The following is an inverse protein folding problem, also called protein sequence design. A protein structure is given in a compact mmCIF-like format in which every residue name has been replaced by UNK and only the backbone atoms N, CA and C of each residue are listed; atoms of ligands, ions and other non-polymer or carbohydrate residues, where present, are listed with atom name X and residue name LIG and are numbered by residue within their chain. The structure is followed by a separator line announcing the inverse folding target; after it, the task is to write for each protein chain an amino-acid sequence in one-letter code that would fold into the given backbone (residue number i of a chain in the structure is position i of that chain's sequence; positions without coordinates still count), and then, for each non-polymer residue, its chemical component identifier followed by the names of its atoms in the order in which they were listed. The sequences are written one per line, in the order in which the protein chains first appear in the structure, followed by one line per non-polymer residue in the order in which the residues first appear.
data_IF_071819270035
#
_entry.id   IF_071819270035
#
_cell.length_a   1.000
_cell.length_b   1.000
_cell.length_c   1.000
_cell.angle_alpha   90.00
_cell.angle_beta   90.00
_cell.angle_gamma   90.00
#
_symmetry.space_group_name_H-M   'P 1'
#
loop_
_entity.id
_entity.type
_entity.pdbx_description
1 polymer ?
#
# COMPACT_ATOMS: atom_id res chain seq x y z
N UNK A 1 -15.16 4.74 -24.78
CA UNK A 1 -15.09 4.60 -23.53
C UNK A 1 -13.30 4.53 -23.42
N UNK A 2 -12.58 5.87 -23.20
CA UNK A 2 -11.41 5.70 -22.77
C UNK A 2 -10.82 5.02 -21.98
N UNK A 3 -10.42 3.49 -22.95
CA UNK A 3 -9.27 2.49 -21.43
C UNK A 3 -8.29 3.55 -20.84
N UNK A 4 -8.40 3.02 -19.95
CA UNK A 4 -7.38 3.66 -18.63
C UNK A 4 -6.17 3.07 -18.76
N UNK A 5 -4.57 3.79 -18.97
CA UNK A 5 -3.71 3.14 -18.79
C UNK A 5 -2.89 3.21 -17.66
N UNK A 6 -2.94 1.67 -17.36
CA UNK A 6 -2.70 1.70 -16.59
C UNK A 6 -0.99 0.90 -16.52
N UNK A 7 0.07 1.35 -15.53
CA UNK A 7 1.27 0.43 -15.18
C UNK A 7 1.78 -0.08 -13.57
N UNK A 8 2.43 -1.03 -13.88
CA UNK A 8 2.95 -1.79 -12.61
C UNK A 8 4.26 -1.08 -11.97
N UNK A 9 4.36 0.00 -11.61
CA UNK A 9 5.68 0.18 -10.12
C UNK A 9 6.47 -0.56 -9.75
N UNK A 10 6.06 -1.17 -8.62
CA UNK A 10 6.07 -1.83 -8.20
C UNK A 10 5.14 -2.56 -7.75
N UNK A 11 5.92 -4.06 -6.90
CA UNK A 11 4.99 -4.57 -5.99
C UNK A 11 5.70 -5.20 -4.84
N UNK A 12 4.45 -4.68 -3.29
CA UNK A 12 5.24 -5.18 -2.31
C UNK A 12 4.59 -7.03 -2.04
N UNK A 13 5.11 -7.93 -1.60
CA UNK A 13 4.32 -8.88 -0.67
C UNK A 13 3.26 -8.74 0.00
N UNK A 14 2.46 -9.23 0.28
CA UNK A 14 1.64 -9.32 1.16
C UNK A 14 2.26 -10.45 2.37
N UNK A 15 1.00 -10.70 3.59
CA UNK A 15 1.58 -11.57 4.52
C UNK A 15 1.02 -12.89 4.06
N UNK A 16 1.00 -13.18 3.17
CA UNK A 16 0.54 -14.82 2.73
C UNK A 16 0.99 -14.66 1.05
N UNK A 17 1.78 -15.70 0.33
CA UNK A 17 2.14 -16.04 -0.61
C UNK A 17 1.22 -15.99 -1.84
N UNK A 18 -0.23 -15.84 -1.88
CA UNK A 18 -1.11 -15.56 -2.52
C UNK A 18 -2.03 -13.81 -2.44
N UNK A 19 -1.42 -12.73 -1.86
CA UNK A 19 -1.14 -11.62 -1.53
C UNK A 19 0.13 -10.87 -1.94
N UNK A 20 -0.12 -9.61 -2.39
CA UNK A 20 0.27 -8.30 -2.50
C UNK A 20 -0.46 -6.95 -3.09
N UNK A 21 0.42 -6.25 -2.41
CA UNK A 21 0.31 -4.72 -3.01
C UNK A 21 1.00 -4.66 -4.09
N UNK A 22 0.32 -4.40 -5.43
CA UNK A 22 0.78 -3.52 -6.74
C UNK A 22 0.67 -1.91 -6.12
N UNK A 23 1.88 -1.39 -6.36
CA UNK A 23 1.94 0.10 -6.68
C UNK A 23 1.68 0.25 -8.06
N UNK A 24 0.94 1.37 -8.55
CA UNK A 24 -0.11 1.39 -10.15
C UNK A 24 0.39 2.61 -10.48
N UNK A 25 0.71 3.07 -11.63
CA UNK A 25 0.70 4.23 -12.19
C UNK A 25 -0.30 4.39 -13.26
N UNK A 26 -1.91 5.14 -12.76
CA UNK A 26 -2.78 5.12 -13.70
C UNK A 26 -2.64 6.72 -14.73
N UNK A 27 -3.58 6.47 -15.74
CA UNK A 27 -3.94 7.62 -16.65
C UNK A 27 -4.56 7.55 -17.40
N UNK A 28 -5.54 8.43 -16.54
CA UNK A 28 -6.79 8.81 -17.29
C UNK A 28 -7.40 10.57 -17.35
N UNK A 29 -8.07 10.39 -18.51
CA UNK A 29 -8.67 11.76 -18.22
C UNK A 29 -7.41 12.89 -18.51
N UNK A 30 -6.04 12.99 -18.88
CA UNK A 30 -5.17 13.54 -18.89
C UNK A 30 -4.56 13.92 -17.40
N UNK A 31 -5.30 13.17 -16.69
CA UNK A 31 -4.62 13.07 -15.51
C UNK A 31 -3.31 11.67 -14.79
N UNK A 32 -2.42 11.93 -14.18
CA UNK A 32 -1.63 10.71 -13.84
C UNK A 32 -2.22 10.60 -12.00
N UNK A 33 -2.40 9.19 -11.80
CA UNK A 33 -2.48 9.23 -10.83
C UNK A 33 -1.97 7.79 -10.12
N UNK A 34 -1.44 7.75 -8.64
CA UNK A 34 -0.64 6.28 -8.47
C UNK A 34 -1.87 6.09 -7.31
N UNK A 35 -1.87 4.61 -7.83
CA UNK A 35 -3.02 3.46 -6.99
C UNK A 35 -2.33 2.64 -6.46
N UNK A 36 -2.95 2.09 -5.17
CA UNK A 36 -2.47 1.71 -4.42
C UNK A 36 -3.15 -0.34 -4.95
N UNK A 37 -2.89 -1.08 -5.44
CA UNK A 37 -3.91 -2.30 -6.04
C UNK A 37 -3.38 -3.55 -4.48
N UNK A 38 -4.89 -3.77 -3.87
CA UNK A 38 -4.59 -4.79 -3.15
C UNK A 38 -4.86 -6.26 -3.99
N UNK A 39 -4.08 -6.64 -4.19
CA UNK A 39 -4.45 -7.95 -5.27
C UNK A 39 -3.93 -9.51 -4.28
N UNK A 40 -4.83 -10.39 -4.69
CA UNK A 40 -4.64 -11.54 -4.57
C UNK A 40 -4.50 -12.82 -5.33
N UNK A 41 -4.32 -13.92 -5.90
CA UNK A 41 -3.53 -14.98 -7.06
C UNK A 41 -4.56 -15.67 -6.80
N UNK A 42 -5.56 -16.46 -7.76
CA UNK A 42 -6.25 -17.35 -7.82
C UNK A 42 -5.85 -18.09 -9.34
N UNK A 43 -6.27 -19.50 -8.40
CA UNK A 43 -5.79 -20.29 -9.62
C UNK A 43 -6.46 -20.44 -11.07
N UNK A 44 -6.49 -20.51 -12.04
CA UNK A 44 -6.65 -19.90 -13.54
C UNK A 44 -7.26 -18.43 -13.66
N UNK A 45 -7.14 -17.66 -12.77
CA UNK A 45 -7.37 -16.19 -12.82
C UNK A 45 -5.87 -15.35 -12.63
N UNK A 46 -5.47 -15.85 -12.10
CA UNK A 46 -4.00 -15.22 -11.84
C UNK A 46 -4.22 -13.82 -10.63
N UNK A 47 -3.45 -12.80 -10.52
CA UNK A 47 -3.37 -11.72 -9.94
C UNK A 47 -4.94 -10.48 -10.36
N UNK A 48 -5.67 -10.70 -9.53
CA UNK A 48 -7.04 -9.79 -9.35
C UNK A 48 -6.90 -9.05 -8.15
N UNK A 49 -7.05 -8.14 -8.44
CA UNK A 49 -7.48 -6.56 -7.50
C UNK A 49 -8.87 -6.90 -6.88
N UNK A 50 -8.89 -7.19 -5.19
CA UNK A 50 -9.30 -6.73 -4.68
C UNK A 50 -9.77 -5.19 -3.94
N UNK A 51 -9.06 -4.68 -4.18
CA UNK A 51 -9.44 -3.27 -3.43
C UNK A 51 -8.34 -2.35 -4.21
N UNK A 52 -8.86 -1.36 -4.03
CA UNK A 52 -7.86 0.00 -4.70
C UNK A 52 -7.64 1.41 -3.97
N UNK A 53 -6.79 1.76 -3.80
CA UNK A 53 -6.75 3.36 -3.16
C UNK A 53 -6.18 4.14 -3.94
N UNK A 54 -6.78 4.88 -4.66
CA UNK A 54 -5.84 6.19 -5.32
C UNK A 54 -5.51 7.47 -3.98
N UNK A 55 -4.12 7.65 -4.92
CA UNK A 55 -2.98 8.44 -3.96
C UNK A 55 -2.93 9.87 -4.71
N UNK A 56 -3.18 11.04 -3.83
CA UNK A 56 -2.90 12.73 -4.58
C UNK A 56 -1.63 12.59 -4.17
N UNK A 57 -0.63 13.56 -5.29
CA UNK A 57 0.24 13.38 -5.06
C UNK A 57 1.06 14.08 -3.90
N UNK A 58 0.13 14.47 -3.08
CA UNK A 58 1.24 15.14 -1.78
C UNK A 58 1.05 13.93 -0.94
N UNK A 59 0.04 13.25 -0.78
CA UNK A 59 -0.17 11.61 -0.14
C UNK A 59 1.15 10.81 -0.80
N UNK A 60 1.58 10.45 -1.67
CA UNK A 60 2.74 9.77 -2.19
C UNK A 60 4.05 10.40 -1.64
N UNK A 61 3.82 11.69 -1.61
CA UNK A 61 5.34 12.69 -0.28
C UNK A 61 5.37 12.25 0.71
N UNK A 62 4.21 12.48 1.51
CA UNK A 62 3.71 12.01 2.90
C UNK A 62 4.23 10.23 3.13
N UNK A 63 3.53 9.81 2.12
CA UNK A 63 4.13 8.29 2.43
C UNK A 63 5.84 7.68 2.39
N UNK A 64 6.25 8.96 1.03
CA UNK A 64 7.56 8.54 0.87
C UNK A 64 8.20 9.33 2.05
N UNK A 65 8.13 10.10 2.77
CA UNK A 65 8.69 10.62 3.70
C UNK A 65 8.51 9.76 5.21
N UNK A 66 7.42 9.41 5.19
CA UNK A 66 6.93 8.73 6.81
C UNK A 66 8.33 7.28 6.55
N UNK A 67 7.73 6.52 5.49
CA UNK A 67 8.85 5.04 4.93
C UNK A 67 9.95 5.44 5.00
N UNK A 68 10.37 6.27 4.03
CA UNK A 68 11.82 6.59 3.71
C UNK A 68 12.62 6.85 5.53
N UNK A 69 12.32 6.84 6.51
CA UNK A 69 12.90 6.82 7.56
C UNK A 69 13.11 5.66 8.35
N UNK A 70 12.30 4.95 7.73
CA UNK A 70 12.79 3.15 8.11
C UNK A 70 13.53 2.39 7.14
N UNK A 71 14.09 2.73 6.03
CA UNK A 71 14.87 1.74 5.13
C UNK A 71 16.18 1.54 5.59
N UNK A 72 16.71 1.57 6.73
CA UNK A 72 17.78 1.20 7.52
C UNK A 72 17.21 0.33 8.18
N UNK A 73 16.54 -0.91 8.44
CA UNK A 73 16.76 -1.97 9.56
C UNK A 73 16.44 -3.05 8.35
N UNK A 74 17.53 -3.94 8.13
CA UNK A 74 17.40 -5.45 8.10
C UNK A 74 16.96 -5.62 9.24
N UNK A 75 15.68 -6.64 8.58
CA UNK A 75 15.13 -7.60 10.05
C UNK A 75 14.43 -6.96 10.86
N UNK A 76 13.62 -6.04 11.22
CA UNK A 76 13.52 -5.25 12.11
C UNK A 76 12.17 -5.81 12.68
N UNK A 77 12.10 -7.03 13.54
CA UNK A 77 10.75 -7.28 14.74
C UNK A 77 10.25 -5.69 14.56
N UNK A 78 9.07 -5.08 14.46
CA UNK A 78 8.20 -3.72 15.18
C UNK A 78 8.58 -3.22 16.63
N UNK A 79 9.32 -2.02 16.59
CA UNK A 79 10.06 -2.03 17.71
C UNK A 79 9.17 -2.24 19.04
N UNK A 80 9.43 -3.17 20.08
CA UNK A 80 9.36 -3.27 21.15
C UNK A 80 8.41 -1.47 22.24
N UNK A 81 7.09 -1.66 22.11
CA UNK A 81 6.56 0.09 22.52
C UNK A 81 7.43 0.24 23.86
N UNK A 82 7.83 -0.48 24.07
CA UNK A 82 8.39 -0.53 25.73
C UNK A 82 9.90 0.50 25.83
N UNK A 83 10.34 0.47 24.62
CA UNK A 83 11.85 1.18 24.70
C UNK A 83 11.95 2.67 24.55
N UNK A 84 11.01 3.29 23.37
CA UNK A 84 10.38 4.78 23.82
C UNK A 84 9.38 4.77 24.44
N UNK A 85 9.24 5.70 25.39
CA UNK A 85 7.70 6.01 26.29
C UNK A 85 6.55 6.54 25.47
N UNK A 86 6.96 6.43 24.20
CA UNK A 86 5.25 5.80 23.04
C UNK A 86 4.76 5.10 23.47
N UNK A 87 3.27 5.35 23.96
CA UNK A 87 2.38 4.38 24.25
C UNK A 87 0.98 4.33 23.43
N UNK A 88 0.62 3.66 22.08
CA UNK A 88 -0.14 4.07 21.24
C UNK A 88 -1.55 3.39 22.40
N UNK A 89 -2.59 4.45 22.06
CA UNK A 89 -3.49 4.54 22.37
C UNK A 89 -4.37 3.57 21.65
N UNK A 90 -4.63 2.52 21.79
CA UNK A 90 -5.62 1.47 21.50
C UNK A 90 -7.11 2.14 21.47
N UNK A 91 -7.53 2.61 20.48
CA UNK A 91 -9.15 3.17 20.70
C UNK A 91 -9.83 1.84 19.86
N UNK A 92 -10.85 1.82 20.86
CA UNK A 92 -11.56 0.96 19.99
C UNK A 92 -12.67 1.23 19.63
N UNK A 93 -12.97 1.24 18.24
CA UNK A 93 -14.55 1.87 18.01
C UNK A 93 -15.54 0.78 18.44
N UNK A 94 -16.32 0.91 19.54
CA UNK A 94 -17.69 0.74 19.96
C UNK A 94 -18.15 0.76 18.46
N UNK A 95 -18.66 -0.51 18.21
CA UNK A 95 -19.97 -0.89 16.64
C UNK A 95 -20.80 -0.25 17.41
N UNK A 96 -22.01 0.59 16.76
CA UNK A 96 -22.83 0.61 16.90
C UNK A 96 -23.92 -0.53 16.44
#
# INVERSE_FOLDING_TARGET
MQTAQEVTLNTIPGSADDSRIAVVLTHQHGQSQIELHQQSWGEGIGWFTQSKVVLEPQQVTALSLGLGKSAVAEHTTLPNATACGWTPRIVSADSA
#
